data_IF_259741187533
#
_entry.id   IF_259741187533
#
_cell.length_a   1.000
_cell.length_b   1.000
_cell.length_c   1.000
_cell.angle_alpha   90.00
_cell.angle_beta   90.00
_cell.angle_gamma   90.00
#
_symmetry.space_group_name_H-M   'P 1'
#
loop_
_entity.id
_entity.type
_entity.pdbx_description
1 polymer ?
#
# COMPACT_ATOMS: atom_id res chain seq x y z
N UNK A 1 -8.95 -9.63 -14.79
CA UNK A 1 -9.60 -8.80 -13.74
C UNK A 1 -8.31 -7.62 -13.89
N UNK A 2 -8.20 -6.63 -13.90
CA UNK A 2 -6.84 -5.72 -14.51
C UNK A 2 -6.52 -5.41 -13.39
N UNK A 3 -5.09 -5.82 -13.25
CA UNK A 3 -4.32 -5.54 -11.85
C UNK A 3 -3.70 -4.09 -11.71
N UNK A 4 -4.66 -3.27 -12.18
CA UNK A 4 -4.99 -2.16 -11.57
C UNK A 4 -5.28 -1.68 -10.55
N UNK A 5 -6.68 -2.98 -10.24
CA UNK A 5 -7.82 -3.03 -9.18
C UNK A 5 -7.12 -3.61 -8.13
N UNK A 6 -6.06 -4.35 -8.25
CA UNK A 6 -5.22 -5.15 -7.36
C UNK A 6 -4.00 -3.91 -6.35
N UNK A 7 -3.64 -4.12 -7.10
CA UNK A 7 -2.84 -2.45 -6.39
C UNK A 7 -3.28 -1.29 -5.88
N UNK A 8 -4.84 -0.74 -6.49
CA UNK A 8 -4.92 0.13 -5.71
C UNK A 8 -5.72 -0.54 -4.61
N UNK A 9 -6.38 -1.59 -4.51
CA UNK A 9 -7.03 -2.48 -3.09
C UNK A 9 -5.63 -2.75 -2.49
N UNK A 10 -4.61 -3.27 -2.54
CA UNK A 10 -3.92 -3.56 -1.51
C UNK A 10 -3.44 -2.15 -1.09
N UNK A 11 -3.03 -1.17 -1.26
CA UNK A 11 -2.78 0.43 -1.23
C UNK A 11 -3.82 0.77 -0.29
N UNK A 12 -5.52 0.62 -0.59
CA UNK A 12 -6.34 1.09 0.16
C UNK A 12 -6.48 0.20 1.78
N UNK A 13 -5.92 -0.99 1.87
CA UNK A 13 -6.17 -1.70 2.79
C UNK A 13 -4.81 -1.20 3.39
N UNK A 14 -3.73 -1.19 3.00
CA UNK A 14 -2.61 -0.58 3.42
C UNK A 14 -2.90 0.83 4.91
N UNK A 15 -3.61 1.72 3.88
CA UNK A 15 -4.07 2.90 4.73
C UNK A 15 -4.78 3.03 5.75
N UNK A 16 -5.82 1.76 5.56
CA UNK A 16 -7.17 1.99 6.40
C UNK A 16 -6.49 1.12 7.53
N UNK A 17 -5.66 -0.01 7.63
CA UNK A 17 -4.35 -0.49 8.60
C UNK A 17 -3.98 0.68 8.79
N UNK A 18 -3.27 1.61 8.43
CA UNK A 18 -2.21 3.09 8.90
C UNK A 18 -3.16 3.60 9.97
N UNK A 19 -4.35 4.14 9.38
CA UNK A 19 -5.43 4.73 9.76
C UNK A 19 -5.48 3.90 11.13
N UNK A 20 -5.68 3.00 11.35
CA UNK A 20 -6.57 1.97 12.36
C UNK A 20 -5.31 1.63 13.29
N UNK A 21 -4.50 2.23 13.19
CA UNK A 21 -3.25 1.41 14.15
C UNK A 21 -2.22 2.99 14.74
N UNK A 22 -2.93 4.09 13.70
CA UNK A 22 -3.13 5.65 14.22
C UNK A 22 -4.31 5.63 15.64
N UNK A 23 -5.05 5.03 15.92
CA UNK A 23 -6.43 5.44 16.75
C UNK A 23 -6.11 3.91 17.72
N UNK A 24 -5.37 2.92 17.22
CA UNK A 24 -5.61 1.92 18.76
C UNK A 24 -4.31 2.51 19.53
N UNK A 25 -3.24 3.64 18.99
CA UNK A 25 -2.66 3.58 20.04
C UNK A 25 -2.78 4.19 21.62
N UNK A 26 -4.18 3.85 21.57
CA UNK A 26 -4.08 4.89 23.00
C UNK A 26 -4.68 3.52 24.17
N UNK A 27 -4.29 2.52 23.65
CA UNK A 27 -4.70 1.09 25.17
C UNK A 27 -3.67 0.05 24.98
N UNK A 28 -2.60 0.19 23.91
CA UNK A 28 -1.90 -0.98 23.65
C UNK A 28 -0.31 -1.11 24.19
N UNK A 29 0.36 -2.32 24.28
CA UNK A 29 1.97 -1.89 24.25
C UNK A 29 2.41 -0.96 23.51
N UNK A 30 3.60 0.44 23.86
CA UNK A 30 3.90 0.63 22.98
C UNK A 30 5.17 -0.42 21.99
N UNK A 31 5.49 -1.57 22.22
CA UNK A 31 5.93 -2.15 21.61
C UNK A 31 4.75 -3.14 20.50
N UNK A 32 4.41 -3.72 20.82
CA UNK A 32 2.74 -4.04 19.81
C UNK A 32 2.62 -3.08 19.14
N UNK A 33 2.38 -1.85 19.52
CA UNK A 33 1.83 -0.46 18.51
C UNK A 33 2.44 -0.32 17.16
N UNK A 34 4.23 -0.58 17.76
CA UNK A 34 5.40 -0.15 17.09
C UNK A 34 5.26 -1.32 15.79
N UNK A 35 4.79 -2.67 16.00
CA UNK A 35 5.04 -3.22 15.13
C UNK A 35 3.73 -3.69 14.40
N UNK A 36 2.69 -2.98 14.73
CA UNK A 36 1.49 -3.12 13.87
C UNK A 36 2.14 -1.56 12.74
N UNK A 37 2.26 -0.79 13.22
CA UNK A 37 2.84 0.52 12.31
C UNK A 37 4.21 0.25 11.25
N UNK A 38 4.75 -0.94 11.46
CA UNK A 38 5.84 -1.17 10.72
C UNK A 38 5.50 -2.01 9.87
N UNK A 39 4.54 -3.00 10.35
CA UNK A 39 3.74 -3.75 8.90
C UNK A 39 2.56 -2.68 8.04
N UNK A 40 2.08 -1.61 9.26
CA UNK A 40 1.41 -1.31 8.04
C UNK A 40 2.24 -0.21 6.66
N UNK A 41 3.13 0.21 7.11
CA UNK A 41 4.50 1.01 6.71
C UNK A 41 4.77 -0.28 5.53
N UNK A 42 5.05 -0.83 5.78
CA UNK A 42 5.64 -2.23 4.43
C UNK A 42 4.38 -2.59 3.53
N UNK A 43 3.17 -2.49 3.71
CA UNK A 43 1.74 -2.55 3.60
C UNK A 43 1.82 -1.46 2.06
N UNK A 44 2.32 -0.43 2.75
CA UNK A 44 1.59 0.87 2.15
C UNK A 44 2.92 0.86 0.76
N UNK A 45 4.35 0.57 1.44
CA UNK A 45 5.18 0.31 0.69
C UNK A 45 5.07 -0.43 -0.67
N UNK A 46 5.08 -1.72 -0.24
CA UNK A 46 4.60 -2.60 -1.61
C UNK A 46 3.20 -2.33 -2.28
N UNK A 47 1.96 -1.61 -1.65
CA UNK A 47 1.33 -0.92 -2.19
C UNK A 47 1.92 0.19 -3.52
N UNK A 48 2.59 0.87 -3.02
CA UNK A 48 2.75 1.92 -3.75
C UNK A 48 4.62 1.59 -5.02
N UNK A 49 4.76 0.45 -4.77
CA UNK A 49 6.05 -0.12 -5.49
C UNK A 49 4.72 -0.88 -6.66
N UNK A 50 3.78 -1.11 -6.38
CA UNK A 50 2.79 -2.32 -7.32
C UNK A 50 2.36 -1.66 -7.99
N UNK A 51 1.88 -0.06 -7.81
CA UNK A 51 1.94 1.43 -8.39
C UNK A 51 2.58 1.73 -9.83
N UNK A 52 3.47 1.78 -9.20
CA UNK A 52 4.56 2.47 -9.53
C UNK A 52 5.11 1.93 -11.04
N UNK A 53 4.98 0.03 -10.96
CA UNK A 53 5.37 -0.99 -11.74
C UNK A 53 4.34 -1.08 -12.77
N UNK A 54 3.16 -0.61 -12.52
CA UNK A 54 2.17 -0.42 -13.41
C UNK A 54 1.81 0.51 -14.54
N UNK A 55 2.05 1.69 -13.54
CA UNK A 55 2.61 3.05 -14.45
C UNK A 55 3.42 2.85 -15.41
N UNK A 56 5.00 2.69 -14.90
CA UNK A 56 6.03 2.31 -16.05
C UNK A 56 5.36 1.58 -16.84
N UNK A 57 4.77 0.39 -16.91
CA UNK A 57 3.70 -0.44 -17.65
C UNK A 57 2.67 0.19 -19.02
N UNK A 58 2.40 0.86 -18.48
CA UNK A 58 1.31 1.82 -19.21
C UNK A 58 1.85 2.73 -19.78
N UNK A 59 3.29 3.02 -19.51
CA UNK A 59 4.20 4.04 -20.23
C UNK A 59 4.29 3.30 -21.29
N UNK A 60 4.95 2.57 -21.07
CA UNK A 60 5.39 1.74 -21.86
C UNK A 60 4.85 0.85 -22.90
N UNK A 61 3.44 0.62 -22.37
CA UNK A 61 2.73 0.17 -23.77
C UNK A 61 2.15 0.97 -24.78
N UNK A 62 2.15 2.70 -23.98
CA UNK A 62 1.60 3.93 -24.74
C UNK A 62 2.80 4.40 -25.67
N UNK A 63 3.65 3.83 -25.36
CA UNK A 63 5.09 4.45 -26.38
C UNK A 63 5.05 3.44 -27.09
N UNK A 64 4.66 2.12 -26.92
CA UNK A 64 4.90 1.20 -28.35
C UNK A 64 3.78 1.26 -29.51
N UNK A 65 2.62 1.61 -28.74
CA UNK A 65 1.25 1.55 -29.77
C UNK A 65 1.28 3.41 -30.47
N UNK A 66 2.08 4.16 -30.00
CA UNK A 66 2.37 5.19 -30.97
C UNK A 66 3.70 5.27 -31.54
#
# INVERSE_FOLDING_TARGET
>A
MSLSKKGYLVLFVGILLLISSIFFTTNWSITSWLVLFIVSLLFCTVGIIMLIVHLVKQIKLEKQNK
#
